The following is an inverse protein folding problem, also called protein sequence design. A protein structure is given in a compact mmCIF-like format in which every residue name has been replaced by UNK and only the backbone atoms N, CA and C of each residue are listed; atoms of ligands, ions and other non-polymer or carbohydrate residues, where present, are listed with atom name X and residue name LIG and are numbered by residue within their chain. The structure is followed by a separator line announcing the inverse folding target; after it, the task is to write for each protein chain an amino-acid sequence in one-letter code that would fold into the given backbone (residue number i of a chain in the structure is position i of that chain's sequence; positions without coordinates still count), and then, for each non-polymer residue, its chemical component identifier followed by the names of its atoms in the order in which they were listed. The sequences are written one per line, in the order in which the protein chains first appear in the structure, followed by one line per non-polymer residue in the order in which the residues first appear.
data_IF_537845393342
#
_entry.id   IF_537845393342
#
_cell.length_a   1.000
_cell.length_b   1.000
_cell.length_c   1.000
_cell.angle_alpha   90.00
_cell.angle_beta   90.00
_cell.angle_gamma   90.00
#
_symmetry.space_group_name_H-M   'P 1'
#
loop_
_entity.id
_entity.type
_entity.pdbx_description
1 polymer ?
#
# COMPACT_ATOMS: atom_id res chain seq x y z
N UNK A 1 -2.77 18.75 -12.31
CA UNK A 1 -2.60 18.65 -10.85
C UNK A 1 -1.38 17.02 -10.97
N UNK A 2 -2.41 16.59 -10.50
CA UNK A 2 -1.60 15.01 -10.44
C UNK A 2 -0.58 14.73 -11.83
N UNK A 3 -0.92 15.28 -12.83
CA UNK A 3 0.68 15.19 -13.95
C UNK A 3 1.53 15.89 -13.32
N UNK A 4 1.77 17.22 -12.48
CA UNK A 4 2.39 18.05 -12.08
C UNK A 4 3.43 17.36 -11.48
N UNK A 5 2.49 16.67 -10.21
CA UNK A 5 3.40 15.87 -9.15
C UNK A 5 3.76 14.89 -9.59
N UNK A 6 3.22 14.00 -10.42
CA UNK A 6 3.60 12.11 -11.17
C UNK A 6 5.36 13.07 -11.96
N UNK A 7 5.37 14.19 -12.41
CA UNK A 7 6.18 14.44 -13.35
C UNK A 7 7.77 14.38 -12.62
N UNK A 8 7.53 14.78 -11.20
CA UNK A 8 8.44 15.44 -10.41
C UNK A 8 9.21 14.10 -9.84
N UNK A 9 8.54 13.00 -10.04
CA UNK A 9 9.01 11.43 -9.52
C UNK A 9 9.49 10.75 -9.93
N UNK A 10 11.01 10.53 -9.41
CA UNK A 10 11.66 9.68 -10.20
C UNK A 10 12.19 8.53 -8.91
N UNK A 11 11.84 7.10 -9.03
CA UNK A 11 12.55 6.46 -8.32
C UNK A 11 12.15 4.98 -8.62
N UNK A 12 12.87 3.61 -8.74
CA UNK A 12 12.64 2.71 -9.03
C UNK A 12 11.17 1.76 -8.50
N UNK A 13 10.24 2.33 -7.88
CA UNK A 13 9.45 1.81 -6.77
C UNK A 13 8.15 3.36 -6.97
N UNK A 14 7.99 3.67 -8.20
CA UNK A 14 7.22 4.74 -8.38
C UNK A 14 7.00 4.52 -10.12
N UNK A 15 5.93 4.36 -10.72
CA UNK A 15 5.38 4.17 -11.78
C UNK A 15 6.20 5.68 -12.89
N UNK A 16 6.70 5.26 -13.58
CA UNK A 16 7.77 6.06 -14.87
C UNK A 16 6.33 7.63 -15.51
N UNK A 17 6.49 8.66 -15.00
CA UNK A 17 5.86 9.23 -16.41
C UNK A 17 6.37 9.38 -16.94
N UNK A 18 5.15 9.32 -18.62
CA UNK A 18 6.09 9.75 -19.50
C UNK A 18 5.84 10.69 -20.57
N UNK A 19 5.12 11.77 -20.21
CA UNK A 19 4.52 12.74 -20.45
C UNK A 19 3.09 13.34 -20.78
N UNK A 20 2.72 14.07 -21.31
CA UNK A 20 1.20 14.57 -21.44
C UNK A 20 0.94 14.71 -22.88
N UNK A 21 -0.22 14.18 -23.42
CA UNK A 21 -1.09 14.35 -25.21
C UNK A 21 -1.59 15.05 -24.99
N UNK A 22 -1.66 16.14 -25.59
CA UNK A 22 -2.96 17.24 -25.90
C UNK A 22 -3.19 17.48 -27.21
N UNK A 23 -4.26 17.26 -27.27
CA UNK A 23 -4.92 17.46 -28.87
C UNK A 23 -5.63 18.65 -29.17
N UNK A 24 -5.61 19.11 -29.99
CA UNK A 24 -6.51 20.70 -29.92
C UNK A 24 -7.85 20.61 -29.83
N UNK A 25 -8.37 19.59 -30.35
CA UNK A 25 -9.65 18.89 -29.95
C UNK A 25 -10.39 18.26 -28.70
N UNK A 26 -9.25 18.09 -28.07
CA UNK A 26 -9.92 17.34 -27.11
C UNK A 26 -9.72 18.36 -25.39
N UNK A 27 -11.44 18.10 -24.80
CA UNK A 27 -11.50 18.90 -23.70
C UNK A 27 -10.47 18.73 -22.81
N UNK A 28 -9.73 17.80 -22.40
CA UNK A 28 -8.85 17.34 -21.31
C UNK A 28 -7.56 16.84 -21.74
N UNK A 29 -6.66 17.22 -21.34
CA UNK A 29 -4.81 16.58 -20.81
C UNK A 29 -5.06 15.23 -20.78
N UNK A 30 -4.68 14.45 -22.13
CA UNK A 30 -4.19 12.87 -21.15
C UNK A 30 -2.77 12.37 -21.23
N UNK A 31 -2.68 11.89 -19.78
CA UNK A 31 -1.73 11.52 -19.26
C UNK A 31 -1.09 10.09 -19.69
N UNK A 32 0.04 9.83 -20.38
CA UNK A 32 1.07 9.17 -21.11
C UNK A 32 1.97 8.32 -20.16
N UNK A 33 1.92 6.87 -19.77
CA UNK A 33 2.29 6.26 -18.92
C UNK A 33 2.76 4.98 -19.57
N UNK A 34 3.63 3.99 -18.53
CA UNK A 34 3.95 2.99 -19.50
C UNK A 34 2.79 1.98 -19.19
N UNK A 35 2.51 1.19 -19.85
CA UNK A 35 1.58 -0.07 -20.12
C UNK A 35 2.50 -1.63 -19.12
N UNK A 36 1.81 -1.51 -17.70
CA UNK A 36 3.01 -2.97 -17.15
C UNK A 36 1.61 -3.88 -16.90
N UNK A 37 2.74 -4.95 -17.74
CA UNK A 37 1.35 -6.24 -18.42
C UNK A 37 1.34 -6.95 -17.09
N UNK A 38 2.20 -7.20 -15.75
CA UNK A 38 1.54 -7.44 -14.55
C UNK A 38 0.92 -7.38 -13.99
N UNK A 39 -0.15 -6.16 -14.33
CA UNK A 39 -1.54 -5.77 -13.28
C UNK A 39 -0.86 -4.68 -12.42
N UNK A 40 -1.81 -5.18 -11.36
CA UNK A 40 -1.80 -4.86 -10.20
C UNK A 40 -1.58 -5.77 -9.26
N UNK A 41 -0.88 -5.82 -8.42
CA UNK A 41 -1.11 -6.69 -6.82
C UNK A 41 -2.45 -6.97 -6.28
N UNK A 42 -3.29 -6.32 -6.45
CA UNK A 42 -5.22 -6.57 -6.08
C UNK A 42 -5.19 -7.91 -7.36
N UNK A 43 -4.48 -7.78 -8.55
CA UNK A 43 -5.08 -8.79 -9.56
C UNK A 43 -4.63 -10.15 -9.65
N UNK A 44 -2.96 -9.76 -9.04
CA UNK A 44 -2.06 -10.86 -8.94
C UNK A 44 -2.88 -11.56 -7.00
N UNK A 45 -3.32 -11.42 -6.47
CA UNK A 45 -3.70 -11.42 -5.11
C UNK A 45 -4.73 -12.58 -5.39
N UNK A 46 -5.69 -11.84 -6.52
CA UNK A 46 -6.93 -12.71 -7.53
C UNK A 46 -6.96 -14.03 -8.26
N UNK A 47 -5.48 -14.04 -8.37
CA UNK A 47 -4.57 -15.29 -9.13
C UNK A 47 -3.87 -15.98 -8.60
N UNK A 48 -3.23 -17.90 -9.14
CA UNK A 48 -2.66 -18.76 -8.42
C UNK A 48 -1.33 -18.46 -7.96
N UNK A 49 -1.45 -16.96 -8.76
CA UNK A 49 0.59 -16.81 -8.84
C UNK A 49 1.10 -16.37 -7.50
N UNK A 50 0.53 -16.22 -6.14
CA UNK A 50 1.13 -15.99 -5.23
C UNK A 50 2.21 -16.76 -4.32
N UNK A 51 2.86 -18.09 -5.08
CA UNK A 51 3.38 -18.92 -4.30
C UNK A 51 4.95 -18.45 -4.82
N UNK A 52 4.93 -18.20 -6.24
CA UNK A 52 5.81 -18.49 -7.36
C UNK A 52 6.66 -16.79 -6.54
N UNK A 53 6.06 -15.87 -5.92
CA UNK A 53 6.17 -14.12 -5.99
C UNK A 53 6.82 -14.24 -4.26
N UNK A 54 8.05 -14.01 -4.36
CA UNK A 54 8.34 -13.56 -2.70
C UNK A 54 7.98 -12.49 -2.73
N UNK A 55 7.08 -12.81 -1.33
CA UNK A 55 6.59 -11.08 -0.51
C UNK A 55 7.08 -9.90 -0.36
N UNK A 56 8.70 -10.55 0.19
CA UNK A 56 9.63 -9.75 0.99
C UNK A 56 9.93 -8.58 -0.30
N UNK A 57 9.94 -8.90 -1.72
CA UNK A 57 10.19 -7.69 -3.32
C UNK A 57 9.09 -7.00 -2.94
N UNK A 58 7.72 -7.64 -3.09
CA UNK A 58 6.72 -6.91 -3.03
C UNK A 58 6.47 -5.53 -1.66
N UNK A 59 6.79 -5.96 -0.21
CA UNK A 59 6.38 -5.04 0.87
C UNK A 59 7.54 -4.48 0.85
N UNK A 60 9.13 -4.68 0.59
CA UNK A 60 10.01 -3.38 0.37
C UNK A 60 9.78 -2.94 -0.34
N UNK A 61 9.76 -3.07 -1.44
CA UNK A 61 9.62 -2.39 -2.69
C UNK A 61 8.51 -1.22 -2.68
N UNK A 62 7.70 -1.36 -1.89
CA UNK A 62 6.01 -0.87 -1.25
C UNK A 62 6.36 0.59 -0.68
N UNK A 63 7.11 -0.21 0.26
CA UNK A 63 8.02 0.76 1.44
C UNK A 63 8.52 1.74 0.86
N UNK A 64 9.74 1.31 0.18
CA UNK A 64 10.89 2.01 -0.50
C UNK A 64 10.05 3.35 -1.39
N UNK A 65 9.65 2.92 -1.97
CA UNK A 65 8.32 4.10 -2.72
C UNK A 65 7.64 4.93 -1.91
N UNK A 66 7.06 4.14 -1.06
CA UNK A 66 6.54 5.00 0.53
C UNK A 66 7.00 6.47 0.89
N UNK A 67 8.35 5.73 1.34
CA UNK A 67 9.64 6.00 2.03
C UNK A 67 10.18 7.68 1.21
N UNK A 68 10.29 7.17 0.20
CA UNK A 68 10.76 8.42 -1.07
C UNK A 68 9.88 9.19 -1.37
N UNK A 69 8.30 9.18 -1.64
CA UNK A 69 6.87 10.25 -1.65
C UNK A 69 7.53 10.93 -0.10
N UNK A 70 7.31 10.17 1.23
CA UNK A 70 7.24 11.26 1.94
C UNK A 70 8.92 11.88 2.25
N UNK A 71 9.77 11.50 2.27
CA UNK A 71 11.28 12.44 1.82
C UNK A 71 11.50 13.44 1.01
N UNK A 72 10.11 13.89 -0.13
CA UNK A 72 10.30 14.92 -0.42
C UNK A 72 10.15 16.55 -0.18
N UNK A 73 10.32 17.22 -0.84
CA UNK A 73 10.29 18.80 0.17
C UNK A 73 9.46 19.52 -0.78
N UNK A 74 7.83 19.87 -0.25
CA UNK A 74 7.17 19.71 0.72
C UNK A 74 6.89 17.98 0.89
N UNK A 75 6.77 17.01 2.03
CA UNK A 75 5.98 15.57 1.62
C UNK A 75 5.20 15.45 1.23
N UNK A 76 5.09 14.50 -0.02
CA UNK A 76 3.96 13.87 -0.66
C UNK A 76 3.60 12.93 -0.01
N UNK A 77 2.28 12.67 0.33
CA UNK A 77 1.74 12.04 0.79
C UNK A 77 0.67 11.65 -0.65
N UNK A 78 0.30 10.22 -0.36
CA UNK A 78 -0.32 9.49 -1.62
C UNK A 78 -1.74 9.59 -0.95
N UNK A 79 -2.04 9.10 -0.28
CA UNK A 79 -3.57 9.62 0.66
C UNK A 79 -4.12 8.10 -0.05
N UNK A 80 -3.99 7.03 -0.76
CA UNK A 80 -5.18 5.91 -1.12
C UNK A 80 -4.23 4.37 -1.37
N UNK A 81 -3.23 4.03 -0.77
CA UNK A 81 -2.26 2.84 -0.69
C UNK A 81 -3.35 1.50 -0.68
N UNK A 82 -3.48 1.05 -1.39
CA UNK A 82 -3.74 -0.30 -1.78
C UNK A 82 -3.53 -1.45 -2.26
N UNK A 83 -3.58 -2.16 -2.85
CA UNK A 83 -3.04 -3.13 -3.37
C UNK A 83 -3.53 -3.40 -5.24
N UNK A 84 -4.32 -2.22 -5.62
CA UNK A 84 -4.85 -1.61 -6.75
C UNK A 84 -3.92 -0.73 -7.38
N UNK A 85 -3.50 0.42 -6.61
CA UNK A 85 -2.52 1.11 -7.01
C UNK A 85 -1.13 0.89 -7.01
N UNK A 86 -0.70 -0.46 -6.97
CA UNK A 86 0.42 -1.01 -6.96
C UNK A 86 0.55 -1.97 -7.93
N UNK A 87 1.56 -1.51 -9.63
CA UNK A 87 1.90 -2.00 -10.18
C UNK A 87 3.02 -3.23 -9.93
N UNK A 88 2.61 -4.12 -10.95
CA UNK A 88 3.89 -5.10 -11.48
C UNK A 88 4.62 -4.67 -12.42
N UNK A 89 6.22 -4.76 -12.44
CA UNK A 89 6.72 -4.34 -13.45
C UNK A 89 7.55 -5.66 -14.30
N UNK A 90 7.78 -5.85 -15.24
CA UNK A 90 8.79 -6.82 -16.22
C UNK A 90 9.70 -7.48 -15.60
N UNK A 91 9.85 -6.98 -14.43
CA UNK A 91 10.87 -7.52 -13.39
C UNK A 91 10.38 -7.61 -12.01
N UNK A 92 8.96 -8.25 -11.69
CA UNK A 92 8.27 -8.08 -10.92
C UNK A 92 8.48 -7.85 -9.45
N UNK A 93 9.13 -5.88 -10.24
CA UNK A 93 9.26 -4.94 -9.07
C UNK A 93 7.72 -4.56 -8.59
N UNK A 94 7.54 -3.93 -7.16
CA UNK A 94 6.14 -3.34 -7.25
C UNK A 94 6.53 -1.96 -7.50
N UNK A 95 5.40 -0.90 -8.09
CA UNK A 95 5.73 0.54 -8.37
C UNK A 95 4.31 1.09 -7.85
N UNK A 96 4.49 2.09 -7.03
CA UNK A 96 3.24 2.94 -6.94
C UNK A 96 2.68 4.00 -7.98
N UNK A 97 1.43 3.81 -8.73
CA UNK A 97 1.06 4.28 -9.44
C UNK A 97 -0.38 5.12 -8.34
N UNK A 98 -1.04 5.68 -9.54
CA UNK A 98 -2.36 6.79 -9.34
C UNK A 98 -1.67 7.75 -7.78
N UNK A 99 -2.06 8.81 -8.64
CA UNK A 99 -1.47 10.08 -7.33
C UNK A 99 -2.52 11.32 -7.85
N UNK A 100 -3.63 10.76 -8.27
CA UNK A 100 -4.83 11.79 -8.02
C UNK A 100 -5.36 11.95 -6.96
N UNK A 101 -5.07 11.67 -5.42
CA UNK A 101 -5.42 12.01 -4.49
C UNK A 101 -4.33 12.64 -3.83
N UNK A 102 -2.85 12.88 -4.56
CA UNK A 102 -1.92 13.28 -3.38
C UNK A 102 -1.65 15.06 -3.18
N UNK A 103 -1.55 15.21 -2.53
CA UNK A 103 -1.76 16.80 -1.45
C UNK A 103 -2.82 17.50 -1.69
N UNK A 104 -3.95 16.26 -1.21
CA UNK A 104 -5.13 16.33 -1.84
C UNK A 104 -5.80 17.13 -0.13
N UNK A 105 -6.39 18.10 0.18
CA UNK A 105 -6.88 18.50 1.45
C UNK A 105 -8.40 17.64 1.32
N UNK A 106 -8.25 16.74 1.58
CA UNK A 106 -9.84 15.61 1.38
C UNK A 106 -10.86 16.44 2.13
N UNK A 107 -11.89 17.12 1.35
CA UNK A 107 -13.06 17.04 1.80
C UNK A 107 -13.70 15.61 1.42
N UNK A 108 -14.17 14.82 2.77
CA UNK A 108 -15.08 13.82 2.12
C UNK A 108 -16.10 14.23 2.00
N UNK A 109 -16.16 14.59 0.64
CA UNK A 109 -17.81 15.00 -0.01
C UNK A 109 -18.66 13.39 0.63
N UNK A 110 -19.68 13.50 0.78
CA UNK A 110 -20.84 12.34 1.00
C UNK A 110 -21.33 12.35 -0.05
N UNK A 111 -20.84 13.23 -1.20
CA UNK A 111 -21.34 13.15 -2.54
C UNK A 111 -20.43 12.32 -3.54
N UNK A 112 -19.23 11.82 -2.90
CA UNK A 112 -18.38 10.96 -4.02
C UNK A 112 -19.30 9.87 -4.28
N UNK A 113 -19.79 9.83 -5.44
CA UNK A 113 -20.62 8.27 -5.54
C UNK A 113 -20.33 7.39 -5.65
N UNK A 114 -20.47 6.65 -4.41
CA UNK A 114 -21.21 5.23 -4.50
C UNK A 114 -20.83 4.03 -5.10
N UNK A 115 -19.70 4.11 -6.09
CA UNK A 115 -19.58 2.93 -6.89
C UNK A 115 -18.44 2.91 -6.85
N UNK A 116 -17.38 3.70 -6.83
CA UNK A 116 -15.90 3.54 -7.39
C UNK A 116 -14.96 3.58 -5.76
N UNK A 117 -15.57 3.15 -4.49
CA UNK A 117 -14.88 3.59 -3.32
C UNK A 117 -14.87 1.50 -2.53
N UNK A 118 -16.23 0.91 -3.28
CA UNK A 118 -16.22 -0.56 -3.35
C UNK A 118 -14.80 -1.47 -2.98
N UNK A 119 -14.57 -1.73 -1.94
CA UNK A 119 -13.48 -2.61 -1.77
C UNK A 119 -12.42 -2.00 -0.95
N UNK A 120 -12.66 -0.35 -0.87
CA UNK A 120 -11.15 0.15 -0.36
C UNK A 120 -11.52 1.21 1.28
N UNK A 121 -12.71 1.12 1.66
CA UNK A 121 -12.74 1.27 2.82
C UNK A 121 -11.80 0.85 3.51
N UNK A 122 -11.59 -0.30 4.05
CA UNK A 122 -10.73 -0.97 4.76
C UNK A 122 -9.22 -0.27 4.71
N UNK A 123 -8.61 0.33 3.64
CA UNK A 123 -7.57 0.74 3.50
C UNK A 123 -7.21 2.33 4.18
N UNK A 124 -8.37 2.91 4.56
CA UNK A 124 -8.51 4.39 4.82
C UNK A 124 -8.27 4.33 6.73
N UNK A 125 -7.25 5.51 6.80
CA UNK A 125 -7.23 5.53 8.42
C UNK A 125 -8.35 5.97 9.16
N UNK A 126 -8.77 5.47 10.23
CA UNK A 126 -9.90 5.89 11.31
C UNK A 126 -10.16 7.63 10.88
N UNK A 127 -9.37 8.76 11.46
CA UNK A 127 -8.86 10.33 11.01
C UNK A 127 -9.52 10.80 9.59
N UNK A 128 -9.35 9.69 8.38
CA UNK A 128 -9.81 9.63 7.30
C UNK A 128 -11.49 9.97 7.55
N UNK A 129 -12.02 8.49 7.85
CA UNK A 129 -13.35 8.16 8.19
C UNK A 129 -14.32 8.63 8.88
N UNK A 130 -13.81 9.39 9.76
CA UNK A 130 -14.30 9.99 11.31
C UNK A 130 -14.99 11.61 10.89
N UNK A 131 -15.96 11.67 10.38
CA UNK A 131 -16.80 13.09 10.31
C UNK A 131 -16.61 14.17 11.12
N UNK A 132 -16.45 13.85 12.64
CA UNK A 132 -16.43 14.40 13.56
C UNK A 132 -15.06 15.05 13.61
N UNK A 133 -13.92 14.27 12.68
CA UNK A 133 -12.57 15.26 13.23
C UNK A 133 -12.75 16.26 12.23
N UNK A 134 -12.25 17.75 12.75
CA UNK A 134 -12.14 18.64 12.08
C UNK A 134 -10.49 18.93 11.11
N UNK A 135 -11.06 18.48 9.76
CA UNK A 135 -9.49 17.83 8.84
C UNK A 135 -9.35 16.88 8.57
N UNK A 136 -10.03 16.45 7.99
CA UNK A 136 -10.50 15.01 7.23
C UNK A 136 -8.68 15.05 5.81
N UNK A 137 -7.69 15.07 6.80
CA UNK A 137 -6.53 15.59 5.97
C UNK A 137 -5.83 13.91 5.50
N UNK A 138 -5.70 13.75 4.35
CA UNK A 138 -4.12 12.51 4.01
C UNK A 138 -2.84 13.42 4.65
N UNK A 139 -2.24 12.09 5.61
CA UNK A 139 -1.11 12.84 6.19
C UNK A 139 -0.10 11.80 5.88
N UNK A 140 1.53 11.60 6.65
CA UNK A 140 2.04 10.96 6.18
C UNK A 140 1.38 9.20 7.06
N UNK A 141 1.19 9.53 8.15
CA UNK A 141 0.63 8.86 9.13
C UNK A 141 -0.66 7.61 8.98
N UNK A 142 -1.46 8.35 7.90
CA UNK A 142 -2.11 7.70 7.33
C UNK A 142 -2.38 6.99 6.23
N UNK A 143 -1.04 7.45 4.94
CA UNK A 143 -0.42 6.73 4.22
C UNK A 143 0.26 5.02 5.07
N UNK A 144 0.55 5.40 6.24
CA UNK A 144 1.08 4.66 6.94
C UNK A 144 0.11 3.21 7.23
N UNK A 145 -0.45 3.77 7.78
CA UNK A 145 -1.98 3.20 7.65
C UNK A 145 -2.50 2.19 6.69
N UNK A 146 -2.69 2.90 5.63
CA UNK A 146 -3.38 1.85 4.25
C UNK A 146 -1.81 0.78 4.09
N UNK A 147 -0.73 1.51 4.04
CA UNK A 147 0.13 0.56 3.83
C UNK A 147 0.47 -0.90 4.63
N UNK A 148 0.01 -0.48 5.87
CA UNK A 148 -0.30 -1.76 6.49
C UNK A 148 -1.55 -2.87 6.39
N UNK A 149 -2.70 -2.51 6.18
CA UNK A 149 -4.06 -2.63 5.50
C UNK A 149 -3.15 -3.54 4.57
N UNK A 150 -2.64 -2.95 3.41
CA UNK A 150 -2.21 -3.86 2.29
C UNK A 150 -0.94 -4.96 2.53
N UNK A 151 -0.43 -4.43 3.38
CA UNK A 151 0.97 -5.55 3.42
C UNK A 151 -0.28 -6.55 4.40
N UNK A 152 -0.66 -6.66 5.14
CA UNK A 152 -2.12 -7.79 5.88
C UNK A 152 -2.95 -8.05 4.50
N UNK A 153 -3.29 -7.52 3.54
CA UNK A 153 -3.80 -8.41 2.58
C UNK A 153 -3.03 -9.47 1.62
N UNK A 154 -1.89 -8.60 1.00
CA UNK A 154 -0.44 -9.02 0.52
C UNK A 154 -0.16 -10.56 1.15
N UNK A 155 -0.04 -10.49 2.79
CA UNK A 155 0.83 -11.29 3.98
C UNK A 155 -0.69 -12.50 3.97
N UNK A 156 -2.03 -12.21 4.09
CA UNK A 156 -3.28 -13.68 4.29
C UNK A 156 -3.70 -13.52 3.17
N UNK A 157 -3.65 -12.86 1.85
CA UNK A 157 -4.35 -13.57 0.58
C UNK A 157 -5.94 -12.67 0.47
N UNK A 158 -6.07 -12.35 1.27
CA UNK A 158 -7.39 -11.90 1.80
C UNK A 158 -7.50 -10.22 1.84
N UNK A 159 -7.98 -9.72 1.62
CA UNK A 159 -8.76 -8.36 2.22
C UNK A 159 -8.95 -8.23 3.55
N UNK A 160 -8.63 -7.03 4.38
CA UNK A 160 -8.84 -6.91 5.85
C UNK A 160 -10.48 -6.84 5.84
N UNK A 161 -10.77 -7.53 7.01
CA UNK A 161 -12.29 -7.45 7.10
C UNK A 161 -12.98 -8.30 6.03
N UNK A 162 -12.61 -9.11 5.30
CA UNK A 162 -13.20 -10.32 4.22
C UNK A 162 -14.57 -10.67 4.58
N UNK A 163 -14.80 -10.88 5.67
CA UNK A 163 -16.00 -11.26 5.79
C UNK A 163 -17.60 -10.10 6.11
N UNK A 164 -16.59 -8.90 6.11
CA UNK A 164 -17.89 -7.92 6.15
C UNK A 164 -18.29 -7.31 4.58
N UNK A 165 -19.59 -7.73 4.25
CA UNK A 165 -19.57 -6.79 2.82
C UNK A 165 -20.29 -5.47 3.03
N UNK A 166 -20.72 -4.93 4.26
CA UNK A 166 -21.16 -3.59 4.88
C UNK A 166 -19.82 -2.45 4.88
N UNK A 167 -19.76 -1.98 4.30
CA UNK A 167 -18.68 -1.16 3.78
C UNK A 167 -18.42 0.07 5.10
N UNK A 168 -19.69 0.56 4.99
CA UNK A 168 -20.63 1.37 6.42
C UNK A 168 -20.06 0.55 7.93
N UNK A 169 -20.06 -0.70 7.94
CA UNK A 169 -19.72 -1.30 9.03
C UNK A 169 -18.35 -1.58 9.67
N UNK A 170 -17.21 -1.81 8.16
CA UNK A 170 -16.18 -1.79 8.10
C UNK A 170 -15.76 -0.04 8.34
N UNK A 171 -16.09 0.62 8.28
CA UNK A 171 -15.79 2.11 8.62
C UNK A 171 -15.92 2.44 10.09
N UNK A 172 -17.18 2.14 10.69
CA UNK A 172 -17.96 1.72 12.03
C UNK A 172 -16.44 1.13 12.84
N UNK A 173 -16.62 0.06 12.69
CA UNK A 173 -15.24 -0.76 13.69
C UNK A 173 -14.11 0.19 13.33
N UNK A 174 -13.45 0.23 12.40
CA UNK A 174 -11.95 1.38 12.25
C UNK A 174 -11.93 2.70 13.07
N UNK A 175 -13.06 3.26 13.17
CA UNK A 175 -13.67 4.44 14.15
C UNK A 175 -13.35 3.75 15.97
N UNK A 176 -13.99 2.85 15.97
CA UNK A 176 -13.87 2.33 16.84
C UNK A 176 -12.54 1.30 17.81
N UNK A 177 -11.26 2.07 16.87
CA UNK A 177 -10.48 1.41 16.61
C UNK A 177 -9.98 -0.26 16.71
N UNK A 178 -11.23 -1.27 16.39
CA UNK A 178 -11.32 -2.61 15.93
C UNK A 178 -10.24 -2.80 14.61
N UNK A 179 -9.44 -3.85 14.51
CA UNK A 179 -8.70 -3.88 13.40
C UNK A 179 -8.85 -5.54 12.91
N UNK A 180 -7.78 -6.12 11.79
CA UNK A 180 -8.56 -7.54 11.79
C UNK A 180 -7.38 -8.70 12.40
N UNK A 181 -7.96 -9.92 12.88
CA UNK A 181 -7.57 -10.52 13.61
C UNK A 181 -5.86 -10.83 13.13
N UNK A 182 -5.16 -11.50 13.49
CA UNK A 182 -4.03 -11.88 13.10
C UNK A 182 -4.48 -13.40 12.31
N UNK A 183 -3.83 -13.69 10.99
CA UNK A 183 -4.70 -14.51 10.00
C UNK A 183 -4.44 -15.78 10.32
N UNK A 184 -4.82 -16.87 10.17
CA UNK A 184 -4.41 -17.99 10.84
C UNK A 184 -3.64 -19.23 10.16
N UNK A 185 -3.55 -18.30 8.79
CA UNK A 185 -2.70 -19.29 7.45
C UNK A 185 -2.42 -18.21 7.01
N UNK A 186 -0.88 -17.99 6.60
CA UNK A 186 -0.40 -16.80 5.45
C UNK A 186 -0.33 -17.62 4.17
N UNK A 187 -0.08 -16.76 3.03
CA UNK A 187 0.40 -16.94 2.00
C UNK A 187 1.66 -17.49 1.64
N UNK A 188 2.80 -17.04 2.56
CA UNK A 188 4.24 -17.41 2.63
C UNK A 188 4.61 -18.46 3.41
N UNK A 189 5.73 -18.68 3.05
CA UNK A 189 6.87 -19.90 3.81
C UNK A 189 7.65 -19.12 5.01
N UNK A 190 7.30 -18.25 5.18
CA UNK A 190 8.23 -17.32 6.28
C UNK A 190 8.49 -18.35 7.57
N UNK A 191 9.44 -18.37 8.46
CA UNK A 191 9.01 -18.60 9.53
C UNK A 191 8.24 -18.33 10.59
N UNK A 192 8.51 -18.66 11.93
CA UNK A 192 6.96 -17.78 12.74
C UNK A 192 7.54 -16.62 13.58
N UNK A 193 9.48 -16.81 14.09
CA UNK A 193 9.69 -15.23 13.99
C UNK A 193 9.57 -14.21 13.10
N UNK A 194 10.01 -14.21 11.86
CA UNK A 194 9.51 -13.61 10.95
C UNK A 194 8.12 -12.77 10.85
N UNK A 195 7.21 -13.93 10.73
CA UNK A 195 6.10 -13.37 11.30
C UNK A 195 5.03 -12.92 12.18
N UNK A 196 5.72 -13.31 13.68
CA UNK A 196 5.82 -12.52 14.61
C UNK A 196 6.22 -11.13 14.60
N UNK A 197 7.54 -10.66 13.94
CA UNK A 197 7.95 -9.62 13.97
C UNK A 197 7.25 -8.65 12.97
N UNK A 198 6.76 -9.35 11.69
CA UNK A 198 6.08 -8.76 10.81
C UNK A 198 4.90 -8.32 11.34
N UNK A 199 4.00 -8.88 11.85
CA UNK A 199 2.95 -8.93 12.76
C UNK A 199 2.84 -8.02 13.38
N UNK A 200 3.76 -7.60 14.52
CA UNK A 200 4.35 -6.48 15.29
C UNK A 200 4.34 -5.43 14.93
N UNK A 201 5.02 -5.25 13.49
CA UNK A 201 4.85 -3.81 13.01
C UNK A 201 4.29 -3.61 12.23
N UNK A 202 3.32 -4.24 11.74
CA UNK A 202 1.79 -3.98 11.28
C UNK A 202 1.06 -3.50 12.40
N UNK A 203 0.90 -3.94 13.47
CA UNK A 203 -0.06 -3.72 14.90
C UNK A 203 0.37 -2.18 14.97
N UNK A 204 1.77 -1.80 14.79
CA UNK A 204 2.17 -0.78 15.37
C UNK A 204 2.03 0.24 14.67
N UNK A 205 2.18 0.10 12.97
CA UNK A 205 1.61 0.92 11.58
C UNK A 205 -0.08 1.44 11.77
N UNK A 206 -0.67 0.49 11.82
CA UNK A 206 -1.96 1.13 12.65
C UNK A 206 -2.83 1.40 13.49
N UNK A 207 -1.76 1.42 14.39
CA UNK A 207 -2.13 2.30 15.74
C UNK A 207 -3.11 3.59 15.51
N UNK A 208 -4.15 3.51 16.14
CA UNK A 208 -5.27 3.91 16.49
C UNK A 208 -4.84 5.64 15.95
N UNK A 209 -4.07 6.01 17.20
CA UNK A 209 -3.47 7.85 16.90
C UNK A 209 -2.65 7.66 16.08
N UNK A 210 -3.08 8.92 15.22
CA UNK A 210 -1.96 8.57 13.82
C UNK A 210 -0.52 9.22 14.42
N UNK A 211 -0.33 9.96 15.22
CA UNK A 211 0.86 10.14 15.86
C UNK A 211 1.84 9.22 16.48
N UNK A 212 1.19 8.18 16.74
CA UNK A 212 1.88 7.14 17.43
C UNK A 212 2.31 6.08 16.02
N UNK A 213 2.09 6.35 15.01
CA UNK A 213 2.19 5.54 13.78
C UNK A 213 4.17 5.68 13.54
N UNK A 214 4.61 4.84 13.21
CA UNK A 214 6.12 4.49 12.89
C UNK A 214 6.02 5.70 11.29
N UNK A 215 7.26 6.63 11.03
CA UNK A 215 7.41 7.31 9.95
C UNK A 215 7.62 6.22 8.71
N UNK A 216 7.47 6.19 7.54
CA UNK A 216 7.74 5.31 6.49
C UNK A 216 9.44 4.94 6.59
N UNK A 217 10.56 6.45 6.60
CA UNK A 217 11.63 5.86 7.13
C UNK A 217 12.32 4.79 7.87
N UNK A 218 11.18 4.96 9.09
CA UNK A 218 11.45 3.73 9.94
C UNK A 218 10.46 2.33 9.63
N UNK A 219 9.35 2.36 8.91
CA UNK A 219 8.87 1.17 8.21
C UNK A 219 9.75 0.70 7.60
N UNK A 220 10.49 0.97 6.35
CA UNK A 220 11.40 0.59 5.34
C UNK A 220 12.37 0.01 6.11
N UNK A 221 13.43 0.53 7.20
CA UNK A 221 14.66 0.17 7.78
C UNK A 221 14.02 -1.47 8.37
N UNK A 222 12.64 -1.34 9.18
CA UNK A 222 12.63 -2.53 9.73
C UNK A 222 12.11 -3.38 9.17
N UNK A 223 11.00 -3.49 7.96
CA UNK A 223 10.73 -4.47 7.09
C UNK A 223 12.11 -4.67 6.56
N UNK A 224 13.11 -4.14 6.10
CA UNK A 224 14.45 -4.65 5.43
C UNK A 224 15.24 -5.57 6.80
N UNK A 225 15.35 -4.87 7.63
CA UNK A 225 15.83 -6.22 9.03
C UNK A 225 14.72 -7.09 8.98
N UNK A 226 13.65 -7.39 8.82
CA UNK A 226 12.77 -8.42 9.73
C UNK A 226 12.70 -9.49 8.36
N UNK A 227 13.24 -8.74 7.00
CA UNK A 227 13.01 -9.83 5.65
C UNK A 227 14.82 -10.54 5.59
N UNK A 228 15.36 -9.66 5.94
CA UNK A 228 16.98 -9.83 5.89
C UNK A 228 17.07 -11.54 6.47
N UNK A 229 16.62 -11.33 7.86
CA UNK A 229 16.47 -12.59 8.80
C UNK A 229 16.45 -14.05 7.55
N UNK A 230 15.42 -13.76 6.59
CA UNK A 230 15.03 -15.07 5.78
C UNK A 230 16.30 -15.73 5.29
N UNK A 231 17.00 -14.37 4.46
CA UNK A 231 18.15 -14.91 3.34
C UNK A 231 18.82 -15.59 4.03
N UNK A 232 19.02 -14.95 5.28
CA UNK A 232 20.19 -15.68 6.15
C UNK A 232 19.79 -17.50 6.59
N UNK A 233 19.21 -18.12 6.05
CA UNK A 233 18.68 -19.17 6.53
C UNK A 233 18.83 -20.20 5.58
N UNK A 234 18.58 -19.67 4.16
CA UNK A 234 18.16 -20.62 2.81
C UNK A 234 19.93 -20.94 2.31
N UNK A 235 20.86 -20.71 2.69
CA UNK A 235 22.29 -20.58 2.62
C UNK A 235 23.21 -22.06 3.44
N UNK A 236 22.22 -22.62 4.22
CA UNK A 236 23.05 -24.10 5.11
C UNK A 236 22.87 -24.78 4.26
N UNK A 237 21.76 -25.44 3.56
CA UNK A 237 21.31 -26.73 3.16
C UNK A 237 21.30 -27.39 1.84
N UNK A 238 22.22 -26.94 1.36
CA UNK A 238 22.79 -27.03 -0.21
C UNK A 238 23.93 -27.95 0.16
N UNK A 239 23.59 -29.42 0.51
CA UNK A 239 24.75 -30.44 0.04
C UNK A 239 24.56 -30.70 -1.05
N UNK A 240 25.70 -30.75 -1.42
CA UNK A 240 25.48 -31.10 -3.03
C UNK A 240 25.89 -32.81 -2.96
N UNK A 241 24.86 -33.25 -3.44
CA UNK A 241 25.22 -34.79 -4.46
C UNK A 241 26.51 -34.97 -4.65
N UNK A 242 27.25 -36.02 -4.67
CA UNK A 242 28.41 -36.45 -4.82
C UNK A 242 28.27 -37.27 -6.32
#
# INVERSE_FOLDING_TARGET
REAITHSQLQHPNILPFLGIYCETNEAYPLMVLPYLKGGSLEDMLKGPKLGVIDLSFLIIGAARGTAYLHSRMPPIIHGDLHPGNILINELSNPVICDFGRSRIRHEFSRNVSNREQGGRICFLAPEILDSQTEGFYSSQESDIFGLSMMYFNTWSGHPPFAEITNEWHIASILIKGQRPNKPAQSVDLLDQTVKTEFWTLLTKMWTHEPTQRPSSSVVLQRMESIFAKCECKTHSGYVAPY
#
